data_IF_539368807895
#
_entry.id   IF_539368807895
#
_cell.length_a   1.000
_cell.length_b   1.000
_cell.length_c   1.000
_cell.angle_alpha   90.00
_cell.angle_beta   90.00
_cell.angle_gamma   90.00
#
_symmetry.space_group_name_H-M   'P 1'
#
loop_
_entity.id
_entity.type
_entity.pdbx_description
1 polymer ?
#
# COMPACT_ATOMS: atom_id res chain seq x y z
N UNK A 1 -8.92 19.59 22.29
CA UNK A 1 -8.97 18.29 21.91
C UNK A 1 -10.26 18.85 20.24
N UNK A 2 -9.31 19.06 19.48
CA UNK A 2 -9.95 19.23 18.39
C UNK A 2 -10.72 17.89 17.93
N UNK A 3 -11.92 17.15 18.15
CA UNK A 3 -12.89 16.10 17.65
C UNK A 3 -13.03 15.80 16.43
N UNK A 4 -12.42 14.89 15.82
CA UNK A 4 -12.17 14.25 14.35
C UNK A 4 -14.17 14.27 13.94
N UNK A 5 -14.43 13.98 15.15
CA UNK A 5 -16.38 13.49 14.75
C UNK A 5 -16.73 15.26 13.85
N UNK A 6 -16.77 16.00 14.08
CA UNK A 6 -17.05 17.44 13.80
C UNK A 6 -16.77 17.72 11.88
N UNK A 7 -16.14 17.23 11.39
CA UNK A 7 -15.46 17.43 10.07
C UNK A 7 -16.50 16.60 8.81
N UNK A 8 -17.25 15.53 9.68
CA UNK A 8 -18.16 14.45 8.93
C UNK A 8 -19.25 14.40 8.67
N UNK A 9 -20.04 15.86 9.10
CA UNK A 9 -21.32 15.25 9.41
C UNK A 9 -22.26 15.37 7.91
N UNK A 10 -22.34 13.63 8.10
CA UNK A 10 -23.48 13.19 7.01
C UNK A 10 -22.93 12.56 5.56
N UNK A 11 -21.55 12.65 5.14
CA UNK A 11 -21.66 12.08 3.84
C UNK A 11 -21.63 10.01 3.73
N UNK A 12 -22.29 10.56 2.81
CA UNK A 12 -22.30 8.66 2.13
C UNK A 12 -20.53 8.13 2.43
N UNK A 13 -20.48 6.62 3.27
CA UNK A 13 -19.76 5.95 3.78
C UNK A 13 -18.60 5.62 2.46
N UNK A 14 -19.40 5.68 0.96
CA UNK A 14 -18.31 5.56 -0.42
C UNK A 14 -17.63 6.89 -0.72
N UNK A 15 -18.44 8.54 0.05
CA UNK A 15 -17.32 9.43 0.02
C UNK A 15 -16.42 9.70 1.02
N UNK A 16 -16.64 9.17 1.93
CA UNK A 16 -15.49 9.29 3.05
C UNK A 16 -14.62 8.45 2.51
N UNK A 17 -14.59 6.72 2.14
CA UNK A 17 -13.57 5.68 1.54
C UNK A 17 -12.80 6.29 0.92
N UNK A 18 -13.50 7.14 -0.20
CA UNK A 18 -12.57 7.96 -1.72
C UNK A 18 -11.71 9.20 -1.28
N UNK A 19 -12.38 9.79 -0.36
CA UNK A 19 -11.41 11.15 0.43
C UNK A 19 -10.18 10.35 0.88
N UNK A 20 -10.55 9.11 1.76
CA UNK A 20 -9.31 8.62 2.66
C UNK A 20 -8.29 8.07 1.42
N UNK A 21 -8.54 7.73 0.09
CA UNK A 21 -7.64 7.32 -0.26
C UNK A 21 -7.20 8.15 -1.38
N UNK A 22 -7.81 9.11 -1.49
CA UNK A 22 -7.29 10.87 -2.54
C UNK A 22 -5.60 11.39 -1.21
N UNK A 23 -5.74 11.06 -0.07
CA UNK A 23 -4.90 11.88 1.13
C UNK A 23 -3.90 11.05 0.88
N UNK A 24 -4.33 9.40 0.69
CA UNK A 24 -2.64 8.25 1.36
C UNK A 24 -1.87 8.43 -0.12
N UNK A 25 -0.55 8.35 0.87
CA UNK A 25 0.38 8.33 0.26
C UNK A 25 1.24 7.11 0.67
N UNK A 26 1.24 6.08 -0.21
CA UNK A 26 1.76 4.93 -0.96
C UNK A 26 3.22 5.52 -1.12
N UNK A 27 4.39 5.07 -0.26
CA UNK A 27 5.48 4.10 -0.86
C UNK A 27 5.89 3.44 -0.90
N UNK A 28 7.06 2.77 -1.97
CA UNK A 28 7.81 1.79 -2.37
C UNK A 28 9.03 1.72 -2.45
N UNK A 29 9.20 0.74 -1.40
CA UNK A 29 11.11 1.25 -1.58
C UNK A 29 11.85 -0.59 -1.87
N UNK A 30 12.90 -0.09 -1.93
CA UNK A 30 14.06 -1.34 -1.65
C UNK A 30 14.48 -1.11 -0.62
N UNK A 31 14.95 -2.94 0.27
CA UNK A 31 15.59 -2.66 1.39
C UNK A 31 16.35 -4.26 0.88
N UNK A 32 17.80 -3.82 1.47
CA UNK A 32 18.72 -4.94 1.60
C UNK A 32 18.81 -6.05 2.52
N UNK A 33 18.28 -7.24 2.56
CA UNK A 33 18.35 -8.24 3.48
C UNK A 33 19.78 -9.04 3.94
N UNK A 34 19.65 -10.17 4.65
CA UNK A 34 20.79 -10.60 4.77
C UNK A 34 21.05 -11.59 3.41
N UNK A 35 22.38 -11.28 3.10
CA UNK A 35 23.28 -11.95 2.23
C UNK A 35 22.98 -11.01 0.72
N UNK A 36 22.67 -9.33 1.11
CA UNK A 36 22.52 -8.74 0.23
C UNK A 36 20.96 -9.25 -0.74
N UNK A 37 20.44 -10.13 -0.22
CA UNK A 37 18.78 -10.41 -0.86
C UNK A 37 18.13 -8.93 -0.79
N UNK A 38 17.30 -8.71 -2.09
CA UNK A 38 16.65 -7.36 -2.09
C UNK A 38 14.91 -7.92 -1.59
N UNK A 39 14.42 -6.75 -1.05
CA UNK A 39 12.77 -6.67 -0.75
C UNK A 39 12.70 -5.69 -1.29
N UNK A 40 10.95 -5.94 -1.65
CA UNK A 40 10.49 -4.72 -1.81
C UNK A 40 9.67 -4.89 -0.97
N UNK A 41 9.74 -3.16 -0.47
CA UNK A 41 8.71 -2.85 0.73
C UNK A 41 7.60 -1.55 0.62
N UNK A 42 6.35 -2.20 0.78
CA UNK A 42 5.04 -1.31 0.64
C UNK A 42 4.45 -1.35 1.67
N UNK A 43 4.68 0.87 1.81
CA UNK A 43 4.15 1.18 2.70
C UNK A 43 3.56 1.93 2.85
N UNK A 44 2.39 2.73 4.00
CA UNK A 44 1.57 4.25 3.86
C UNK A 44 -0.29 3.45 3.38
N UNK A 45 0.14 1.99 3.33
CA UNK A 45 -1.65 1.95 3.02
C UNK A 45 -2.19 1.62 4.30
N UNK A 46 -3.57 2.16 4.57
CA UNK A 46 -4.78 2.27 6.28
C UNK A 46 -5.24 0.54 6.12
N UNK A 47 -4.69 -0.09 7.24
CA UNK A 47 -5.18 -1.30 7.44
C UNK A 47 -6.69 -1.25 7.44
N UNK A 48 -7.25 -0.28 8.14
CA UNK A 48 -8.51 -0.14 8.52
C UNK A 48 -9.33 -0.14 7.17
N UNK A 49 -8.91 0.50 6.29
CA UNK A 49 -9.82 0.45 4.94
C UNK A 49 -9.43 -0.62 3.87
N UNK A 50 -8.03 -1.27 4.08
CA UNK A 50 -7.47 -2.41 3.08
C UNK A 50 -7.08 -3.61 3.93
N UNK A 51 -7.25 -4.68 3.37
CA UNK A 51 -6.86 -5.89 3.81
C UNK A 51 -5.36 -5.93 4.18
N UNK A 52 -4.69 -5.78 4.08
CA UNK A 52 -2.69 -5.61 3.36
C UNK A 52 -2.41 -7.35 3.58
N UNK A 53 -3.56 -8.26 4.36
CA UNK A 53 -2.84 -9.73 3.96
C UNK A 53 -3.44 -10.55 2.68
N UNK A 54 -4.80 -9.83 2.40
CA UNK A 54 -5.12 -10.13 1.14
C UNK A 54 -4.67 -9.87 -0.08
N UNK A 55 -4.10 -8.37 0.30
CA UNK A 55 -3.32 -7.53 -0.76
C UNK A 55 -2.03 -8.47 -1.19
N UNK A 56 -1.70 -8.33 0.30
CA UNK A 56 0.04 -8.95 0.38
C UNK A 56 -0.28 -10.64 -0.40
N UNK A 57 -1.28 -11.18 -0.63
CA UNK A 57 -1.41 -12.46 -1.18
C UNK A 57 -1.21 -12.05 -2.63
N UNK A 58 -2.08 -11.70 -3.29
CA UNK A 58 -2.25 -11.13 -4.56
C UNK A 58 -1.15 -10.38 -5.38
N UNK A 59 -0.70 -9.42 -4.64
CA UNK A 59 0.94 -9.13 -5.05
C UNK A 59 1.85 -10.60 -5.30
N UNK A 60 1.47 -11.22 -4.26
CA UNK A 60 2.61 -12.50 -4.46
C UNK A 60 2.49 -13.17 -6.00
N UNK A 61 0.99 -13.35 -5.55
CA UNK A 61 0.51 -14.11 -7.22
C UNK A 61 0.59 -13.73 -8.21
N UNK A 62 0.55 -12.28 -8.36
CA UNK A 62 0.45 -11.57 -9.88
C UNK A 62 2.18 -11.48 -9.98
N UNK A 63 2.92 -11.31 -9.34
CA UNK A 63 4.33 -11.30 -9.02
C UNK A 63 5.43 -12.90 -9.48
N UNK A 64 4.91 -13.64 -8.81
CA UNK A 64 5.14 -14.77 -8.32
C UNK A 64 6.24 -14.62 -7.62
N UNK A 65 6.19 -14.24 -6.61
CA UNK A 65 7.29 -14.01 -5.74
C UNK A 65 6.92 -14.32 -3.65
N UNK A 66 7.95 -14.85 -3.13
CA UNK A 66 7.40 -14.94 -1.75
C UNK A 66 7.36 -13.75 -1.07
N UNK A 67 6.87 -13.14 -0.01
CA UNK A 67 6.60 -12.24 1.02
C UNK A 67 6.05 -12.45 1.78
N UNK A 68 5.35 -11.58 2.48
CA UNK A 68 4.71 -11.36 4.18
C UNK A 68 4.02 -10.12 3.92
N UNK A 69 2.98 -9.94 4.88
CA UNK A 69 2.52 -8.22 5.61
C UNK A 69 3.01 -8.57 6.67
N UNK A 70 3.56 -7.61 7.60
CA UNK A 70 4.43 -7.61 8.93
C UNK A 70 4.19 -6.47 9.27
N UNK A 71 3.91 -5.85 10.28
CA UNK A 71 4.29 -4.22 10.86
C UNK A 71 3.75 -3.39 10.19
N UNK A 72 2.43 -3.73 9.77
CA UNK A 72 1.89 -2.56 8.85
C UNK A 72 2.53 -2.30 7.39
N UNK A 73 3.11 -3.16 6.90
CA UNK A 73 3.86 -3.28 5.94
C UNK A 73 3.70 -4.52 5.24
N UNK A 74 4.00 -4.08 3.43
CA UNK A 74 3.99 -5.81 2.71
C UNK A 74 5.53 -5.81 2.24
N UNK A 75 6.04 -7.07 2.62
CA UNK A 75 7.40 -7.24 2.07
C UNK A 75 7.41 -8.46 1.00
N UNK A 76 7.79 -8.28 -0.64
CA UNK A 76 8.25 -9.02 -1.41
C UNK A 76 9.52 -9.05 -1.80
N UNK A 77 9.91 -10.45 -1.97
CA UNK A 77 11.43 -10.95 -2.34
C UNK A 77 11.47 -10.51 -3.56
N UNK A 78 12.68 -9.60 -4.16
CA UNK A 78 13.23 -9.60 -4.97
C UNK A 78 13.21 -7.81 -5.81
N UNK A 79 13.30 -7.17 -6.19
CA UNK A 79 13.30 -5.46 -6.95
C UNK A 79 11.90 -5.92 -7.72
N UNK A 80 10.68 -5.19 -7.16
CA UNK A 80 9.80 -5.59 -7.73
C UNK A 80 8.63 -4.22 -7.78
N UNK A 81 9.61 -2.96 -7.68
CA UNK A 81 8.92 -1.33 -7.14
C UNK A 81 7.87 -1.12 -8.47
N UNK A 82 8.65 -0.86 -9.93
CA UNK A 82 7.75 -0.48 -10.68
C UNK A 82 6.49 -1.41 -11.10
N UNK A 83 6.56 -2.82 -11.10
CA UNK A 83 5.54 -3.65 -11.06
C UNK A 83 4.54 -3.75 -9.90
N UNK A 84 5.12 -3.47 -8.96
CA UNK A 84 4.36 -3.29 -7.68
C UNK A 84 3.15 -1.81 -8.05
N UNK A 85 3.56 -0.85 -8.49
CA UNK A 85 3.09 0.30 -8.62
C UNK A 85 1.85 0.39 -9.63
N UNK A 86 2.37 -0.36 -10.83
CA UNK A 86 1.23 -0.76 -12.05
C UNK A 86 0.29 -1.85 -11.64
N UNK A 87 0.23 -2.49 -10.75
CA UNK A 87 -0.41 -3.56 -10.27
C UNK A 87 -1.21 -2.75 -8.90
N UNK A 88 -1.06 -2.06 -8.51
CA UNK A 88 -1.77 -0.84 -7.57
C UNK A 88 -2.12 0.24 -7.95
N UNK A 89 -1.84 0.87 -9.24
CA UNK A 89 -2.78 1.02 -10.20
C UNK A 89 -4.13 0.55 -10.56
N UNK A 90 -3.68 -0.43 -10.87
CA UNK A 90 -4.82 -1.61 -11.43
C UNK A 90 -5.70 -2.06 -10.80
N UNK A 91 -5.49 -1.92 -9.17
CA UNK A 91 -6.46 -1.86 -8.03
C UNK A 91 -7.27 -0.76 -7.55
N UNK A 92 -7.17 0.53 -8.20
CA UNK A 92 -7.32 1.59 -7.98
C UNK A 92 -6.79 2.60 -6.90
N UNK A 93 -5.86 2.27 -6.55
CA UNK A 93 -4.64 3.23 -6.21
C UNK A 93 -4.55 3.61 -7.01
N UNK A 94 -4.91 5.72 -6.50
CA UNK A 94 -4.45 7.06 -7.64
C UNK A 94 -2.55 6.41 -7.96
N UNK A 95 -2.08 6.92 -9.16
CA UNK A 95 -0.85 6.83 -9.47
C UNK A 95 -0.39 7.84 -8.96
N UNK A 96 -0.60 9.03 -8.56
CA UNK A 96 -0.05 10.47 -7.89
C UNK A 96 0.32 10.03 -6.36
N UNK A 97 -0.46 9.52 -5.72
CA UNK A 97 -0.11 8.82 -4.36
C UNK A 97 0.52 7.50 -4.51
N UNK A 98 1.34 7.08 -5.18
CA UNK A 98 2.10 6.15 -5.33
C UNK A 98 3.53 6.37 -5.86
N UNK A 99 4.57 6.64 -4.67
CA UNK A 99 5.88 7.05 -4.71
C UNK A 99 7.04 5.79 -4.54
N UNK A 100 7.57 5.52 -5.52
CA UNK A 100 8.78 4.68 -5.60
C UNK A 100 9.97 5.82 -4.80
N UNK A 101 10.41 5.38 -4.18
CA UNK A 101 11.57 5.63 -3.16
C UNK A 101 13.17 4.71 -3.68
N UNK A 102 14.31 5.60 -4.12
CA UNK A 102 14.57 5.29 -4.07
C UNK A 102 16.26 4.89 -3.22
#
# INVERSE_FOLDING_TARGET
>A
MTDLSSLCGGLPPELCEQLSMEQQIIKIKLEKRRYGKEVTIIEGIDPKQFDLKKLASELKSKLATGGTYKNGRIELQGDHRHRVKKLLEKMGFPPENIIIVD
#
